data_IF_576673779777
#
_entry.id   IF_576673779777
#
_cell.length_a   1.000
_cell.length_b   1.000
_cell.length_c   1.000
_cell.angle_alpha   90.00
_cell.angle_beta   90.00
_cell.angle_gamma   90.00
#
_symmetry.space_group_name_H-M   'P 1'
#
loop_
_entity.id
_entity.type
_entity.pdbx_description
1 polymer ?
#
# COMPACT_ATOMS: atom_id res chain seq x y z
N UNK A 1 -6.64 -9.06 -14.58
CA UNK A 1 -6.70 -8.80 -13.25
C UNK A 1 -6.40 -7.54 -12.77
N UNK A 2 -7.73 -6.47 -12.57
CA UNK A 2 -6.51 -5.32 -12.20
C UNK A 2 -5.94 -5.14 -10.55
N UNK A 3 -6.94 -6.12 -9.64
CA UNK A 3 -6.29 -6.63 -8.24
C UNK A 3 -5.04 -6.83 -8.45
N UNK A 4 -5.11 -8.37 -9.63
CA UNK A 4 -3.40 -8.87 -9.52
C UNK A 4 -2.24 -7.88 -9.56
N UNK A 5 -2.53 -6.78 -10.54
CA UNK A 5 -1.58 -5.52 -10.71
C UNK A 5 -1.77 -4.89 -9.87
N UNK A 6 -2.39 -4.60 -9.14
CA UNK A 6 -2.61 -3.50 -7.79
C UNK A 6 -1.26 -4.35 -7.25
N UNK A 7 -1.68 -5.94 -6.42
CA UNK A 7 -0.77 -6.34 -5.69
C UNK A 7 0.65 -6.85 -5.74
N UNK A 8 0.77 -6.59 -7.04
CA UNK A 8 1.82 -6.80 -7.71
C UNK A 8 2.80 -5.91 -7.89
N UNK A 9 2.21 -4.52 -8.01
CA UNK A 9 2.66 -3.31 -7.66
C UNK A 9 3.28 -2.86 -6.62
N UNK A 10 2.17 -3.38 -5.65
CA UNK A 10 2.85 -3.46 -3.85
C UNK A 10 4.03 -4.13 -3.70
N UNK A 11 4.36 -5.24 -4.18
CA UNK A 11 5.21 -6.24 -4.25
C UNK A 11 6.74 -5.33 -4.32
N UNK A 12 6.49 -5.01 -5.94
CA UNK A 12 7.82 -4.25 -6.63
C UNK A 12 7.60 -3.08 -5.92
N UNK A 13 6.96 -1.85 -5.47
CA UNK A 13 7.31 -0.80 -4.49
C UNK A 13 8.01 -1.47 -3.29
N UNK A 14 7.73 -2.27 -2.50
CA UNK A 14 8.03 -2.82 -1.42
C UNK A 14 9.57 -3.32 -1.80
N UNK A 15 10.24 -4.12 -2.89
CA UNK A 15 10.86 -4.69 -3.34
C UNK A 15 12.29 -3.89 -3.57
N UNK A 16 11.96 -2.35 -4.35
CA UNK A 16 12.84 -1.25 -4.34
C UNK A 16 12.99 -0.56 -3.42
N UNK A 17 12.41 -0.32 -2.19
CA UNK A 17 12.37 0.37 -1.07
C UNK A 17 13.66 -0.68 -0.19
N UNK A 18 13.47 -1.98 -0.35
CA UNK A 18 14.61 -2.59 0.75
C UNK A 18 16.05 -3.43 -0.26
N UNK A 19 15.71 -2.89 -1.35
CA UNK A 19 16.77 -3.45 -2.34
C UNK A 19 18.42 -3.04 -2.33
N UNK A 20 19.18 -4.07 -2.66
CA UNK A 20 20.23 -3.66 -1.55
C UNK A 20 21.18 -2.39 -2.82
N UNK A 21 20.54 -2.97 -4.06
CA UNK A 21 21.27 -1.50 -5.01
C UNK A 21 20.24 0.14 -4.21
N UNK A 22 19.33 0.17 -3.81
CA UNK A 22 19.15 1.42 -2.51
C UNK A 22 19.89 1.67 -1.74
N UNK A 23 20.08 0.72 -0.71
CA UNK A 23 21.27 0.73 -0.42
C UNK A 23 22.47 0.95 -0.27
N UNK A 24 23.31 0.48 -1.62
CA UNK A 24 24.71 0.92 -2.14
C UNK A 24 24.69 2.67 -2.86
N UNK A 25 23.57 2.96 -2.97
CA UNK A 25 23.21 3.85 -3.34
C UNK A 25 22.96 5.23 -2.38
N UNK A 26 22.73 4.62 -1.47
CA UNK A 26 22.31 5.36 -0.22
C UNK A 26 23.29 5.55 0.99
N UNK A 27 24.31 5.51 1.41
CA UNK A 27 24.71 5.18 2.23
C UNK A 27 23.88 5.78 3.97
N UNK A 28 24.06 4.98 4.37
CA UNK A 28 23.15 4.67 6.09
C UNK A 28 21.43 4.87 6.12
N UNK A 29 21.15 4.78 4.15
CA UNK A 29 20.05 4.05 4.45
C UNK A 29 19.26 3.02 5.12
N UNK A 30 18.52 3.26 6.02
CA UNK A 30 17.46 1.79 6.46
C UNK A 30 16.18 2.04 6.22
N UNK A 31 15.46 1.49 5.46
CA UNK A 31 13.83 1.01 5.34
C UNK A 31 13.31 0.63 6.42
N UNK A 32 12.66 1.84 7.28
CA UNK A 32 11.75 0.83 8.21
C UNK A 32 10.54 0.91 8.03
N UNK A 33 9.92 1.25 6.49
CA UNK A 33 8.67 0.83 6.44
C UNK A 33 8.41 -0.51 5.82
N UNK A 34 7.56 -0.82 6.67
CA UNK A 34 6.92 -2.58 6.27
C UNK A 34 6.27 -2.59 5.31
N UNK A 35 5.87 -3.83 4.24
CA UNK A 35 5.36 -4.39 3.10
C UNK A 35 3.73 -3.92 3.85
N UNK A 36 2.76 -4.14 4.82
CA UNK A 36 2.03 -3.85 4.76
C UNK A 36 1.62 -2.40 4.93
N UNK A 37 2.84 -1.61 5.80
CA UNK A 37 2.35 0.12 5.16
C UNK A 37 2.79 0.37 3.76
N UNK A 38 3.19 -0.39 2.95
CA UNK A 38 3.01 0.01 1.59
C UNK A 38 2.00 -0.25 0.94
N UNK A 39 1.10 -1.74 1.71
CA UNK A 39 0.34 -2.09 0.83
C UNK A 39 -1.03 -1.09 0.87
N UNK A 40 -0.84 -0.77 2.66
CA UNK A 40 -2.00 0.33 2.90
C UNK A 40 -2.19 1.59 1.90
N UNK A 41 -0.76 1.94 2.12
CA UNK A 41 -0.80 3.83 1.00
C UNK A 41 -1.34 3.42 0.12
N UNK A 42 -1.08 2.07 -0.74
CA UNK A 42 -1.39 2.12 -2.59
C UNK A 42 -2.51 1.52 -2.57
N UNK A 43 -3.86 0.63 -1.21
CA UNK A 43 -4.68 0.49 -1.74
C UNK A 43 -5.52 1.84 -1.57
N UNK A 44 -5.00 2.34 -0.47
CA UNK A 44 -5.83 3.91 -0.33
C UNK A 44 -5.79 4.54 -1.31
N UNK A 45 -4.87 5.05 -2.01
CA UNK A 45 -4.44 5.68 -2.76
C UNK A 45 -5.17 5.05 -4.22
N UNK A 46 -5.53 3.94 -4.63
CA UNK A 46 -6.26 3.04 -5.89
C UNK A 46 -7.45 3.47 -5.47
N UNK A 47 -7.74 3.12 -4.03
CA UNK A 47 -9.07 3.14 -3.72
C UNK A 47 -9.73 4.88 -4.14
N UNK A 48 -8.91 5.77 -3.48
CA UNK A 48 -8.92 7.31 -3.72
C UNK A 48 -9.32 7.61 -5.33
N UNK A 49 -8.78 6.65 -6.24
CA UNK A 49 -8.95 7.60 -7.89
C UNK A 49 -9.81 6.46 -8.33
N UNK A 50 -9.96 5.38 -7.44
CA UNK A 50 -11.33 4.21 -8.72
C UNK A 50 -12.38 4.90 -7.94
N UNK A 51 -12.49 5.17 -6.91
CA UNK A 51 -14.10 5.95 -6.25
C UNK A 51 -14.75 6.94 -7.38
N UNK A 52 -13.90 7.92 -7.94
CA UNK A 52 -14.21 8.72 -8.66
C UNK A 52 -14.76 8.50 -10.26
N UNK A 53 -14.41 6.56 -10.49
CA UNK A 53 -15.28 6.31 -11.21
C UNK A 53 -15.68 4.63 -11.05
N UNK A 54 -17.00 5.06 -9.99
CA UNK A 54 -17.35 3.29 -9.28
C UNK A 54 -18.12 2.49 -10.29
N UNK A 55 -18.56 3.05 -11.12
CA UNK A 55 -19.53 2.10 -12.12
C UNK A 55 -18.59 1.18 -13.09
N UNK A 56 -17.15 1.83 -13.35
CA UNK A 56 -16.75 0.11 -14.19
C UNK A 56 -15.60 -0.34 -12.92
N UNK A 57 -15.32 0.43 -11.57
CA UNK A 57 -14.73 -1.06 -10.92
C UNK A 57 -15.24 -1.40 -9.20
N UNK A 58 -16.58 -1.63 -9.44
CA UNK A 58 -17.10 -2.41 -8.18
C UNK A 58 -16.22 -3.31 -7.50
N UNK A 59 -16.46 -4.47 -7.94
CA UNK A 59 -15.26 -5.40 -7.92
C UNK A 59 -14.09 -5.19 -7.09
N UNK A 60 -13.59 -4.44 -8.00
CA UNK A 60 -11.93 -3.71 -7.38
C UNK A 60 -12.01 -2.73 -6.02
N UNK A 61 -13.25 -1.98 -6.00
CA UNK A 61 -13.50 -1.41 -4.93
C UNK A 61 -13.88 -2.18 -3.50
N UNK A 62 -14.48 -2.91 -3.88
CA UNK A 62 -14.90 -4.18 -2.55
C UNK A 62 -13.59 -5.01 -2.22
N UNK A 63 -12.87 -5.37 -2.72
CA UNK A 63 -11.53 -5.84 -2.37
C UNK A 63 -10.76 -5.44 -1.90
N UNK A 64 -10.56 -3.80 -2.52
CA UNK A 64 -9.81 -3.02 -1.96
C UNK A 64 -10.47 -2.68 -0.38
N UNK A 65 -11.52 -2.24 0.06
CA UNK A 65 -12.57 -2.02 0.90
C UNK A 65 -12.01 -3.55 1.93
N UNK A 66 -11.90 -4.82 1.63
CA UNK A 66 -11.55 -5.74 2.29
C UNK A 66 -10.30 -6.02 2.48
N UNK A 67 -8.83 -5.58 1.65
CA UNK A 67 -7.62 -5.69 2.08
C UNK A 67 -7.43 -4.67 3.12
N UNK A 68 -8.19 -3.32 2.74
CA UNK A 68 -7.58 -2.14 3.52
C UNK A 68 -7.93 -2.65 5.23
N UNK A 69 -9.28 -3.32 5.35
CA UNK A 69 -9.88 -3.49 6.64
C UNK A 69 -8.97 -4.79 7.14
N UNK A 70 -8.61 -5.82 6.23
CA UNK A 70 -7.56 -6.58 6.76
C UNK A 70 -6.16 -5.92 7.34
N UNK A 71 -5.74 -5.30 6.82
CA UNK A 71 -4.60 -4.45 7.31
C UNK A 71 -4.60 -3.28 8.40
N UNK A 72 -6.14 -3.00 8.59
CA UNK A 72 -6.10 -1.97 9.89
C UNK A 72 -6.33 -2.64 10.74
N UNK A 73 -6.28 -4.38 10.97
CA UNK A 73 -6.85 -5.18 11.99
C UNK A 73 -5.18 -5.80 12.64
N UNK A 74 -4.04 -5.25 11.75
CA UNK A 74 -2.76 -5.64 11.84
C UNK A 74 -2.00 -4.51 12.69
N UNK A 75 -1.26 -5.11 13.95
CA UNK A 75 -1.01 -4.79 14.76
C UNK A 75 0.12 -3.59 14.04
N UNK A 76 0.60 -3.93 12.74
CA UNK A 76 1.81 -2.79 12.06
C UNK A 76 1.31 -1.57 12.03
N UNK A 77 -0.09 -1.46 11.65
CA UNK A 77 -0.68 -0.07 11.38
C UNK A 77 -1.53 0.02 12.79
N UNK A 78 -1.73 -0.56 13.15
CA UNK A 78 -2.70 0.01 14.52
C UNK A 78 -1.80 1.22 15.36
N UNK A 79 -0.52 0.77 15.41
CA UNK A 79 0.86 1.39 16.14
C UNK A 79 1.03 3.00 15.77
N UNK A 80 0.13 3.62 15.27
CA UNK A 80 0.13 5.18 15.45
C UNK A 80 1.18 6.37 13.90
N UNK A 81 1.59 5.17 13.36
CA UNK A 81 2.60 5.73 12.31
C UNK A 81 2.11 6.33 11.24
N UNK A 82 0.84 5.85 10.85
CA UNK A 82 -0.14 6.62 9.45
C UNK A 82 -1.30 7.13 9.96
N UNK A 83 -1.59 7.38 11.19
CA UNK A 83 -2.57 8.50 11.75
C UNK A 83 -2.57 9.94 11.76
N UNK A 84 -1.58 10.54 10.90
CA UNK A 84 -1.53 11.79 10.46
C UNK A 84 -2.36 12.41 8.76
N UNK A 85 -2.47 11.47 8.31
CA UNK A 85 -3.11 11.71 7.02
C UNK A 85 -4.45 11.61 6.93
N UNK A 86 -5.07 12.77 7.54
CA UNK A 86 -6.21 13.05 6.89
C UNK A 86 -6.18 14.28 5.45
N UNK A 87 -6.55 13.55 4.14
CA UNK A 87 -6.73 14.39 3.61
C UNK A 87 -8.57 14.49 3.09
#
# INVERSE_FOLDING_TARGET
MINKTIAKLVDLAYLLLVSKARKLNYPGYQCDVKKPEVAWLAFTAFQKVLRAKQSGYGDVLAWLEMEIGKLALTKEIRKGRVSSLHL
#
